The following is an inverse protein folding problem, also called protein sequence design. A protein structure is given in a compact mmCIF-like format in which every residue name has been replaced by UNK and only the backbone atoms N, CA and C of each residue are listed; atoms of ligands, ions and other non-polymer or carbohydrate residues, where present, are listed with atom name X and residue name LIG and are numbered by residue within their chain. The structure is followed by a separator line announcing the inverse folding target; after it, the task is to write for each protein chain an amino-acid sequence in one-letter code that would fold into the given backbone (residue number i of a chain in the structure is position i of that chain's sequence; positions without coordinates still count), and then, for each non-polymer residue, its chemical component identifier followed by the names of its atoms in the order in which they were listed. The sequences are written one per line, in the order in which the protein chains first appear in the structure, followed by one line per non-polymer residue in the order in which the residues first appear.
data_IF_935972017469
#
_entry.id   IF_935972017469
#
_cell.length_a   1.000
_cell.length_b   1.000
_cell.length_c   1.000
_cell.angle_alpha   90.00
_cell.angle_beta   90.00
_cell.angle_gamma   90.00
#
_symmetry.space_group_name_H-M   'P 1'
#
loop_
_entity.id
_entity.type
_entity.pdbx_description
1 polymer ?
#
# COMPACT_ATOMS: atom_id res chain seq x y z
N UNK A 1 48.93 20.44 -12.88
CA UNK A 1 48.01 19.80 -11.60
C UNK A 1 46.84 19.27 -12.42
N UNK A 2 46.27 19.10 -12.63
CA UNK A 2 45.06 18.48 -13.39
C UNK A 2 43.93 18.16 -12.50
N UNK A 3 43.18 19.10 -12.44
CA UNK A 3 41.55 19.39 -11.46
C UNK A 3 40.55 18.50 -12.19
N UNK A 4 40.47 17.56 -11.03
CA UNK A 4 39.74 16.11 -11.46
C UNK A 4 37.87 17.09 -11.44
N UNK A 5 37.24 17.41 -12.10
CA UNK A 5 36.33 18.08 -12.02
C UNK A 5 35.18 16.18 -11.64
N UNK A 6 34.90 15.89 -10.50
CA UNK A 6 33.74 15.55 -9.96
C UNK A 6 32.44 16.02 -10.48
N UNK A 7 31.86 15.62 -11.35
CA UNK A 7 30.87 15.61 -11.98
C UNK A 7 29.67 14.77 -10.78
N UNK A 8 29.47 15.60 -9.63
CA UNK A 8 28.45 14.80 -8.77
C UNK A 8 27.12 15.38 -9.63
N UNK A 9 26.40 14.01 -10.54
CA UNK A 9 25.16 14.23 -10.56
C UNK A 9 24.41 13.88 -9.08
N UNK A 10 23.19 14.97 -9.32
CA UNK A 10 22.12 15.28 -8.11
C UNK A 10 21.08 13.86 -8.43
N UNK A 11 21.34 13.00 -7.57
CA UNK A 11 20.42 11.94 -6.88
C UNK A 11 18.87 12.28 -6.21
N UNK A 12 18.19 12.21 -7.69
CA UNK A 12 16.70 12.53 -7.76
C UNK A 12 16.34 11.22 -6.26
N UNK A 13 15.34 11.93 -5.34
CA UNK A 13 14.34 11.73 -4.12
C UNK A 13 13.18 11.60 -4.34
N UNK A 14 12.53 10.48 -3.93
CA UNK A 14 11.05 10.44 -3.87
C UNK A 14 10.62 9.66 -2.97
N UNK A 15 9.95 9.82 -2.28
CA UNK A 15 8.87 8.89 -1.27
C UNK A 15 7.27 9.95 -1.30
N UNK A 16 6.18 8.87 -0.45
CA UNK A 16 5.61 8.18 -0.24
C UNK A 16 4.66 8.25 -1.48
N UNK A 17 3.64 7.81 -2.14
CA UNK A 17 3.54 7.86 -3.71
C UNK A 17 4.61 8.44 -4.14
N UNK A 18 5.20 8.37 -5.24
CA UNK A 18 6.48 8.93 -5.47
C UNK A 18 6.80 10.69 -5.65
N UNK A 19 7.58 10.58 -5.06
CA UNK A 19 7.71 12.49 -4.40
C UNK A 19 8.98 12.83 -5.59
N UNK A 20 8.95 13.63 -6.42
CA UNK A 20 9.79 14.46 -6.89
C UNK A 20 9.92 15.84 -6.36
N UNK A 21 11.51 16.22 -5.82
CA UNK A 21 11.94 17.53 -5.17
C UNK A 21 12.44 18.70 -6.29
N UNK A 22 12.15 19.65 -5.93
CA UNK A 22 12.89 21.28 -6.65
C UNK A 22 13.06 21.92 -5.71
N UNK A 23 14.20 22.80 -5.45
CA UNK A 23 15.24 22.36 -6.34
C UNK A 23 16.27 20.82 -6.03
N UNK A 24 16.49 19.98 -6.97
CA UNK A 24 17.34 18.60 -7.16
C UNK A 24 18.05 18.86 -5.88
N UNK A 25 18.96 19.61 -5.64
CA UNK A 25 19.99 20.03 -4.51
C UNK A 25 19.45 20.25 -2.64
N UNK A 26 18.30 19.89 -2.55
CA UNK A 26 17.53 19.98 -1.09
C UNK A 26 17.14 18.57 -1.35
N UNK A 27 17.34 17.84 -0.29
CA UNK A 27 17.18 16.60 0.82
C UNK A 27 16.05 16.16 1.14
N UNK A 28 15.17 15.41 0.95
CA UNK A 28 13.98 14.97 1.34
C UNK A 28 14.07 13.79 1.91
N UNK A 29 13.85 13.84 3.37
CA UNK A 29 13.21 12.52 4.03
C UNK A 29 11.91 12.53 4.33
N UNK A 30 11.29 10.98 4.34
CA UNK A 30 10.13 10.39 4.52
C UNK A 30 10.20 10.37 5.61
N UNK A 31 9.98 10.58 7.21
CA UNK A 31 10.27 9.21 8.37
C UNK A 31 8.73 8.47 8.91
N UNK A 32 7.39 8.63 8.39
CA UNK A 32 6.06 8.06 8.21
C UNK A 32 5.31 8.22 7.33
N UNK A 33 4.59 6.83 6.83
CA UNK A 33 3.13 6.98 5.80
C UNK A 33 2.10 6.12 6.99
N UNK A 34 1.00 6.94 7.28
CA UNK A 34 0.23 7.13 7.71
C UNK A 34 -1.71 6.57 7.03
N UNK A 35 -2.03 5.88 7.15
CA UNK A 35 -2.96 5.35 6.08
C UNK A 35 -4.23 4.54 7.01
N UNK A 36 -5.51 5.20 6.95
CA UNK A 36 -6.75 4.21 6.87
C UNK A 36 -7.32 4.13 5.85
N UNK A 37 -7.13 3.11 5.33
CA UNK A 37 -7.86 2.14 4.36
C UNK A 37 -8.40 0.88 4.97
N UNK A 38 -10.24 1.58 4.26
CA UNK A 38 -11.55 1.32 4.93
C UNK A 38 -12.13 0.69 3.43
N UNK A 39 -12.60 -0.24 3.62
CA UNK A 39 -13.35 -1.04 1.77
C UNK A 39 -13.90 -2.16 2.35
N UNK A 40 -15.08 -1.90 1.47
CA UNK A 40 -16.55 -2.29 2.03
C UNK A 40 -17.04 -4.01 1.70
N UNK A 41 -16.15 -4.05 0.02
CA UNK A 41 -16.20 -5.11 -0.99
C UNK A 41 -16.13 -4.83 -1.75
N UNK A 42 -16.58 -3.47 -2.38
CA UNK A 42 -16.89 -2.79 -3.77
C UNK A 42 -16.18 -1.47 -4.09
N UNK A 43 -16.29 -0.81 -3.04
CA UNK A 43 -15.10 0.70 -2.98
C UNK A 43 -14.37 0.71 -1.68
N UNK A 44 -13.69 1.71 -1.63
CA UNK A 44 -12.29 1.70 -0.73
C UNK A 44 -12.46 3.24 -0.75
N UNK A 45 -12.36 3.38 0.56
CA UNK A 45 -11.64 5.08 1.03
C UNK A 45 -10.79 4.86 1.87
N UNK A 46 -9.64 5.71 1.32
CA UNK A 46 -8.09 5.79 1.72
C UNK A 46 -7.50 6.77 2.11
N UNK A 47 -7.78 7.12 3.14
CA UNK A 47 -7.03 8.66 3.96
C UNK A 47 -5.43 8.24 4.37
N UNK A 48 -5.38 9.12 3.23
CA UNK A 48 -3.41 9.05 3.45
C UNK A 48 -2.90 10.22 3.45
N UNK A 49 -1.68 10.32 4.78
CA UNK A 49 -1.11 11.62 5.43
C UNK A 49 0.68 10.88 5.22
N UNK A 50 1.51 11.86 5.03
CA UNK A 50 2.84 11.19 5.25
C UNK A 50 3.80 12.86 5.83
N UNK A 51 4.79 11.79 6.83
CA UNK A 51 5.56 13.18 7.92
C UNK A 51 6.81 13.00 6.86
N UNK A 52 7.04 14.62 6.14
CA UNK A 52 8.41 14.45 5.78
C UNK A 52 9.35 15.70 6.36
N UNK A 53 10.55 15.45 6.22
CA UNK A 53 11.34 17.01 6.45
C UNK A 53 12.48 16.95 5.47
N UNK A 54 12.47 18.49 4.94
CA UNK A 54 13.52 18.66 3.85
C UNK A 54 14.44 19.37 4.92
N UNK A 55 15.58 19.87 3.89
CA UNK A 55 17.03 20.08 4.04
C UNK A 55 16.86 21.59 3.86
N UNK A 56 16.04 21.89 2.98
CA UNK A 56 15.64 23.35 2.48
C UNK A 56 14.18 23.71 2.21
N UNK A 57 13.95 24.74 2.39
CA UNK A 57 12.41 24.74 1.34
C UNK A 57 12.52 24.22 -0.27
N UNK A 58 11.27 23.64 -0.09
CA UNK A 58 11.21 22.91 -1.40
C UNK A 58 10.07 22.41 -2.02
N UNK A 59 9.69 22.54 -2.84
CA UNK A 59 8.22 21.69 -3.67
C UNK A 59 8.19 20.70 -4.09
N UNK A 60 7.57 19.79 -3.53
CA UNK A 60 7.21 18.29 -4.03
C UNK A 60 6.10 17.82 -4.54
N UNK A 61 6.60 16.86 -5.82
CA UNK A 61 5.48 16.40 -6.62
C UNK A 61 5.33 15.12 -5.98
N UNK A 62 4.10 14.74 -5.24
CA UNK A 62 4.04 13.53 -4.41
C UNK A 62 2.85 13.02 -5.62
N UNK A 63 3.08 11.44 -6.03
CA UNK A 63 2.40 10.65 -6.61
C UNK A 63 1.56 9.28 -6.32
N UNK A 64 0.36 9.02 -6.18
CA UNK A 64 -0.57 7.81 -5.67
C UNK A 64 -0.95 7.17 -7.22
N UNK A 65 -0.53 5.63 -7.11
CA UNK A 65 -1.57 4.91 -8.24
C UNK A 65 -2.59 4.23 -7.65
N UNK A 66 -3.99 4.58 -8.18
CA UNK A 66 -5.13 4.17 -7.84
C UNK A 66 -5.41 2.83 -8.59
N UNK A 67 -6.66 2.03 -8.41
CA UNK A 67 -6.80 0.99 -9.54
C UNK A 67 -8.38 1.12 -10.35
N UNK A 68 -8.55 2.57 -9.75
CA UNK A 68 -9.71 2.82 -10.30
C UNK A 68 -9.77 4.61 -10.45
N UNK A 69 -10.76 5.22 -11.30
CA UNK A 69 -10.76 6.15 -11.06
C UNK A 69 -11.42 7.27 -10.16
N UNK A 70 -10.41 7.98 -8.97
CA UNK A 70 -11.75 8.15 -7.65
C UNK A 70 -12.83 8.24 -8.13
N UNK A 71 -13.47 8.78 -7.22
CA UNK A 71 -14.79 9.92 -8.02
C UNK A 71 -14.76 10.55 -6.83
N UNK A 72 -14.20 10.64 -6.07
CA UNK A 72 -13.72 12.00 -5.13
C UNK A 72 -12.60 12.23 -4.40
N UNK A 73 -12.36 13.22 -4.32
CA UNK A 73 -10.79 13.42 -3.66
C UNK A 73 -10.95 15.05 -2.90
N UNK A 74 -10.33 14.49 -1.23
CA UNK A 74 -10.65 15.89 -0.41
C UNK A 74 -9.49 15.78 0.61
N UNK A 75 -9.60 17.01 1.02
CA UNK A 75 -8.69 17.03 1.98
C UNK A 75 -9.49 16.80 3.24
N UNK A 76 -8.39 15.63 4.08
CA UNK A 76 -9.36 15.07 5.08
C UNK A 76 -8.88 15.61 6.60
N UNK A 77 -8.84 15.54 7.61
CA UNK A 77 -8.04 15.77 8.87
C UNK A 77 -7.11 14.57 9.72
N UNK A 78 -6.36 14.82 10.81
CA UNK A 78 -5.27 14.19 11.54
C UNK A 78 -6.01 14.15 12.66
N UNK A 79 -7.28 14.38 12.66
CA UNK A 79 -8.17 13.88 13.90
C UNK A 79 -9.12 12.83 13.26
N UNK A 80 -9.01 11.82 12.26
CA UNK A 80 -9.39 10.95 11.75
C UNK A 80 -8.34 9.45 12.35
N UNK A 81 -7.20 10.12 12.20
CA UNK A 81 -6.03 9.02 12.81
C UNK A 81 -6.14 9.23 14.54
N UNK A 82 -5.89 10.52 15.16
CA UNK A 82 -6.10 10.47 16.48
C UNK A 82 -7.65 9.94 17.54
N UNK A 83 -8.70 9.88 16.72
CA UNK A 83 -10.19 9.39 17.24
C UNK A 83 -9.71 8.47 17.24
N UNK A 84 -9.14 7.50 16.03
CA UNK A 84 -9.63 5.91 15.79
C UNK A 84 -7.85 5.17 16.42
N UNK A 85 -7.18 6.04 17.03
CA UNK A 85 -6.33 5.64 18.11
C UNK A 85 -6.59 5.50 19.25
N UNK A 86 -7.84 6.69 19.77
CA UNK A 86 -8.20 6.93 21.14
C UNK A 86 -9.20 5.71 21.27
N UNK A 87 -10.07 6.00 20.35
CA UNK A 87 -10.88 4.38 20.01
C UNK A 87 -10.23 3.00 20.21
N UNK A 88 -9.57 2.67 19.60
CA UNK A 88 -8.54 1.78 19.91
C UNK A 88 -8.17 1.07 21.22
N UNK A 89 -7.27 1.94 21.97
CA UNK A 89 -6.41 2.21 23.20
C UNK A 89 -8.21 2.11 24.01
N UNK A 90 -8.60 2.50 24.17
CA UNK A 90 -9.76 1.77 25.38
C UNK A 90 -10.58 0.73 25.02
N UNK A 91 -10.68 0.10 24.11
CA UNK A 91 -11.15 -1.20 23.67
C UNK A 91 -9.93 -1.56 23.98
N UNK A 92 -8.77 -1.63 23.99
CA UNK A 92 -7.34 -2.37 24.05
C UNK A 92 -7.87 -2.61 25.77
N UNK A 93 -7.59 -1.06 26.71
CA UNK A 93 -7.55 -1.10 27.99
C UNK A 93 -9.12 -1.85 28.24
N UNK A 94 -10.46 -1.66 28.20
CA UNK A 94 -11.69 -2.88 28.85
C UNK A 94 -11.54 -3.88 28.44
N UNK A 95 -10.53 -4.25 27.41
CA UNK A 95 -9.95 -5.93 27.36
C UNK A 95 -9.27 -6.37 28.29
N UNK A 96 -7.99 -5.93 28.18
CA UNK A 96 -7.24 -5.86 29.20
C UNK A 96 -7.64 -6.05 30.70
N UNK A 97 -8.85 -5.18 31.30
CA UNK A 97 -9.50 -5.20 32.45
C UNK A 97 -10.15 -6.39 32.53
N UNK A 98 -10.79 -6.93 31.59
CA UNK A 98 -11.75 -8.12 31.76
C UNK A 98 -10.50 -9.45 31.59
N UNK A 99 -9.89 -9.34 31.14
CA UNK A 99 -8.97 -10.48 30.86
C UNK A 99 -8.42 -10.43 32.45
N UNK A 100 -7.62 -9.22 33.13
CA UNK A 100 -7.16 -9.40 34.75
C UNK A 100 -7.80 -9.32 35.64
N UNK A 101 -9.79 -8.93 35.83
CA UNK A 101 -10.74 -9.58 36.80
C UNK A 101 -11.02 -10.98 36.81
N UNK A 102 -9.80 -12.20 36.12
CA UNK A 102 -9.99 -14.02 36.31
C UNK A 102 -8.35 -14.08 36.65
N UNK A 103 -8.41 -14.11 37.69
CA UNK A 103 -7.22 -15.37 38.58
C UNK A 103 -5.52 -14.86 37.79
N UNK A 104 -4.98 -15.11 38.33
CA UNK A 104 -2.71 -14.56 38.41
C UNK A 104 -2.50 -14.45 37.36
N UNK A 105 -1.47 -13.65 37.56
CA UNK A 105 -0.63 -12.74 36.66
C UNK A 105 0.40 -13.60 35.99
N UNK A 106 -0.03 -14.39 35.30
CA UNK A 106 1.30 -14.67 33.42
C UNK A 106 2.10 -13.48 33.39
N UNK A 107 3.09 -13.89 33.74
CA UNK A 107 4.24 -11.98 33.19
C UNK A 107 3.93 -12.04 31.30
N UNK A 108 3.34 -11.53 30.89
CA UNK A 108 2.98 -10.59 29.71
C UNK A 108 3.87 -10.04 29.60
N UNK A 109 4.59 -9.78 28.13
CA UNK A 109 5.80 -8.42 28.27
C UNK A 109 4.48 -7.77 27.34
N UNK A 110 4.92 -6.68 28.20
CA UNK A 110 4.47 -5.22 28.47
C UNK A 110 4.08 -5.02 27.11
N UNK A 111 3.15 -4.92 26.00
CA UNK A 111 2.82 -4.11 24.90
C UNK A 111 3.20 -2.31 25.36
N UNK A 112 4.30 -2.17 25.27
CA UNK A 112 4.99 -0.13 25.27
C UNK A 112 3.76 0.05 24.75
N UNK A 113 3.37 1.31 25.47
CA UNK A 113 2.14 2.09 25.44
C UNK A 113 2.41 2.81 23.56
N UNK A 114 1.51 2.95 22.54
CA UNK A 114 1.22 3.15 21.74
C UNK A 114 1.16 4.79 22.26
N UNK A 115 2.41 5.77 21.89
CA UNK A 115 1.95 7.14 21.89
C UNK A 115 2.48 7.44 20.03
N UNK A 116 1.10 7.88 19.89
CA UNK A 116 0.93 8.31 18.43
C UNK A 116 1.34 9.99 18.68
N UNK A 117 2.52 10.48 18.45
CA UNK A 117 2.22 12.13 18.75
C UNK A 117 2.28 13.02 16.89
N UNK A 118 1.25 13.52 16.49
CA UNK A 118 1.43 14.08 15.23
C UNK A 118 1.59 15.54 16.06
N UNK A 119 2.53 16.25 15.05
CA UNK A 119 2.85 17.74 14.92
C UNK A 119 2.56 18.17 13.20
N UNK A 120 1.17 19.13 13.26
CA UNK A 120 0.32 19.91 12.48
C UNK A 120 1.48 21.18 11.71
N UNK A 121 1.57 20.67 10.66
CA UNK A 121 1.83 21.99 9.79
C UNK A 121 0.99 22.07 8.40
N UNK A 122 -0.25 22.74 8.23
CA UNK A 122 -1.17 23.20 6.85
C UNK A 122 -0.70 23.58 5.66
N UNK A 123 -0.58 22.62 4.62
CA UNK A 123 -0.54 23.33 3.08
C UNK A 123 -1.53 23.37 2.56
N UNK A 124 -1.85 24.16 1.44
CA UNK A 124 -2.53 23.49 0.29
C UNK A 124 -2.12 22.70 -0.78
N UNK A 125 -3.24 21.30 -1.12
CA UNK A 125 -2.80 20.65 -2.19
C UNK A 125 -3.29 21.16 -3.49
N UNK A 126 -2.50 20.75 -4.90
CA UNK A 126 -2.42 21.21 -5.76
C UNK A 126 -2.73 19.71 -6.41
N UNK A 127 -3.62 19.23 -6.72
CA UNK A 127 -4.00 17.52 -7.24
C UNK A 127 -4.08 17.51 -8.69
N UNK A 128 -3.80 17.14 -9.37
CA UNK A 128 -4.33 16.64 -10.68
C UNK A 128 -4.27 14.73 -11.01
N UNK A 129 -5.49 14.65 -11.22
CA UNK A 129 -5.92 13.10 -11.49
C UNK A 129 -5.42 12.49 -13.27
N UNK A 130 -4.50 12.04 -13.58
CA UNK A 130 -4.25 11.44 -14.84
C UNK A 130 -4.22 10.06 -14.53
N UNK A 131 -5.59 9.69 -16.40
CA UNK A 131 -5.47 8.36 -16.68
C UNK A 131 -4.30 8.17 -17.47
N UNK A 132 -3.35 6.49 -17.23
CA UNK A 132 -2.13 6.44 -18.06
C UNK A 132 -2.84 4.95 -18.68
N UNK A 133 -2.89 5.01 -20.13
CA UNK A 133 -2.91 3.61 -21.12
C UNK A 133 -1.40 2.96 -21.44
N UNK A 134 -0.82 3.87 -21.42
CA UNK A 134 0.65 3.37 -21.80
C UNK A 134 1.70 4.11 -21.19
N UNK A 135 3.38 3.79 -21.08
CA UNK A 135 4.61 4.13 -20.37
C UNK A 135 4.65 5.35 -21.23
N UNK A 136 5.01 5.61 -22.73
CA UNK A 136 5.91 6.12 -23.49
C UNK A 136 5.09 7.92 -23.13
N UNK A 137 3.41 7.44 -23.12
CA UNK A 137 2.75 8.71 -23.23
C UNK A 137 2.82 9.65 -22.01
N UNK A 138 2.81 8.38 -21.03
CA UNK A 138 3.19 8.97 -19.54
C UNK A 138 4.38 10.16 -19.06
N UNK A 139 5.64 9.21 -19.71
CA UNK A 139 6.53 9.60 -19.82
C UNK A 139 6.41 11.17 -20.06
N UNK A 140 6.12 11.52 -21.41
CA UNK A 140 6.07 12.77 -22.08
C UNK A 140 5.10 13.68 -21.27
N UNK A 141 3.87 12.86 -20.71
CA UNK A 141 3.34 13.66 -19.99
C UNK A 141 3.53 14.26 -18.91
N UNK A 142 4.27 13.58 -18.30
CA UNK A 142 5.08 13.82 -16.48
C UNK A 142 5.90 14.85 -17.23
N UNK A 143 7.06 14.98 -18.18
CA UNK A 143 7.71 16.35 -18.79
C UNK A 143 7.14 17.18 -18.77
N UNK A 144 6.12 17.30 -19.65
CA UNK A 144 5.00 18.28 -19.35
C UNK A 144 4.41 19.27 -18.71
N UNK A 145 4.00 18.37 -17.82
CA UNK A 145 3.29 19.20 -16.61
C UNK A 145 4.95 19.61 -15.35
N UNK A 146 5.72 19.20 -15.58
CA UNK A 146 6.86 19.37 -14.99
C UNK A 146 7.37 20.77 -15.22
N UNK A 147 7.44 20.65 -16.59
CA UNK A 147 7.73 21.80 -17.17
C UNK A 147 6.89 22.80 -17.09
N UNK A 148 5.20 22.95 -17.29
CA UNK A 148 4.19 23.72 -16.58
C UNK A 148 4.33 24.32 -15.73
N UNK A 149 4.66 23.50 -14.41
CA UNK A 149 4.41 24.25 -13.22
C UNK A 149 5.90 24.76 -13.14
N UNK A 150 7.11 24.92 -13.70
CA UNK A 150 7.92 25.53 -13.91
C UNK A 150 9.58 24.87 -13.39
N UNK A 151 9.07 23.17 -13.62
CA UNK A 151 10.29 22.46 -12.52
C UNK A 151 11.25 22.19 -13.49
N UNK A 152 12.31 21.62 -13.38
CA UNK A 152 13.75 21.90 -14.10
C UNK A 152 13.52 20.03 -15.12
N UNK A 153 13.79 19.90 -16.03
CA UNK A 153 13.84 18.48 -16.71
C UNK A 153 14.78 18.05 -15.70
N UNK A 154 14.30 16.59 -16.17
CA UNK A 154 14.97 15.78 -14.92
C UNK A 154 14.93 14.42 -15.43
N UNK A 155 16.19 13.59 -15.46
CA UNK A 155 16.42 12.06 -16.15
C UNK A 155 14.91 11.10 -15.15
N UNK A 156 14.76 10.46 -15.75
CA UNK A 156 13.31 9.88 -15.26
C UNK A 156 14.10 8.58 -14.96
N UNK A 157 14.14 7.52 -13.91
CA UNK A 157 14.71 6.45 -13.56
C UNK A 157 14.55 4.81 -13.84
N UNK A 158 15.24 3.97 -14.05
CA UNK A 158 14.71 2.58 -14.97
C UNK A 158 13.92 2.50 -14.01
N UNK A 159 14.16 2.22 -12.59
CA UNK A 159 13.19 1.76 -11.59
C UNK A 159 12.04 2.13 -11.55
N UNK A 160 11.95 3.78 -11.92
CA UNK A 160 10.48 4.61 -11.90
C UNK A 160 9.69 3.75 -13.21
N UNK A 161 10.38 4.00 -14.39
CA UNK A 161 9.58 2.83 -15.77
C UNK A 161 9.20 1.29 -15.35
N UNK A 162 10.01 0.71 -14.73
CA UNK A 162 9.44 -1.09 -14.52
C UNK A 162 8.51 -0.84 -13.27
N UNK A 163 8.51 -0.06 -12.41
CA UNK A 163 7.21 0.61 -11.25
C UNK A 163 6.06 0.63 -12.21
N UNK A 164 6.18 1.71 -13.09
CA UNK A 164 5.28 1.84 -14.04
C UNK A 164 4.25 1.11 -14.82
N UNK A 165 5.35 0.25 -15.27
CA UNK A 165 4.85 -0.65 -16.09
C UNK A 165 4.48 -1.63 -15.48
N UNK A 166 4.77 -2.22 -14.31
CA UNK A 166 4.07 -3.24 -13.10
C UNK A 166 2.85 -3.04 -12.77
N UNK A 167 2.61 -1.29 -12.50
CA UNK A 167 1.05 -0.82 -12.17
C UNK A 167 0.24 -0.98 -13.42
N UNK A 168 0.33 -0.72 -14.79
CA UNK A 168 0.04 -0.90 -15.74
C UNK A 168 -0.56 -1.96 -16.03
N UNK A 169 0.09 -3.29 -16.09
CA UNK A 169 0.19 -4.56 -16.47
C UNK A 169 -1.15 -5.34 -15.31
N UNK A 170 -1.36 -4.27 -14.20
CA UNK A 170 -1.71 -5.01 -13.26
C UNK A 170 -3.47 -4.13 -13.69
N UNK A 171 -3.59 -3.28 -14.63
CA UNK A 171 -4.65 -2.80 -15.24
C UNK A 171 -4.71 -1.27 -14.19
N UNK A 172 -3.66 -0.87 -13.05
CA UNK A 172 -3.22 0.01 -12.19
C UNK A 172 -3.50 1.17 -13.19
N UNK A 173 -4.20 2.30 -13.46
CA UNK A 173 -4.41 3.18 -14.72
C UNK A 173 -4.11 4.57 -14.21
N UNK A 174 -4.38 4.56 -12.88
CA UNK A 174 -5.16 6.59 -12.31
C UNK A 174 -3.62 6.55 -11.55
N UNK A 175 -3.38 7.62 -11.57
CA UNK A 175 -2.08 7.96 -11.05
C UNK A 175 -2.88 9.56 -10.94
N UNK A 176 -3.16 9.61 -9.46
CA UNK A 176 -3.13 10.99 -8.48
C UNK A 176 -1.81 11.94 -8.42
N UNK A 177 -1.70 13.33 -8.92
CA UNK A 177 -0.32 13.84 -8.72
C UNK A 177 -1.08 14.67 -7.29
N UNK A 178 -0.17 15.59 -6.79
CA UNK A 178 -0.20 16.59 -5.75
C UNK A 178 1.21 17.21 -5.25
N UNK A 179 0.90 18.49 -5.26
CA UNK A 179 2.05 19.62 -5.41
C UNK A 179 2.28 19.96 -3.93
N UNK A 180 3.04 20.03 -3.17
CA UNK A 180 3.13 20.58 -1.95
C UNK A 180 4.62 20.91 -1.73
N UNK A 181 4.44 21.95 -0.39
CA UNK A 181 5.27 22.79 -0.12
C UNK A 181 6.31 22.26 1.31
N UNK A 182 7.32 21.44 1.24
CA UNK A 182 7.92 21.20 2.07
C UNK A 182 9.20 22.31 2.77
N UNK A 183 8.83 22.23 4.37
CA UNK A 183 9.90 23.05 5.05
C UNK A 183 10.77 22.57 5.13
N UNK A 184 11.98 22.81 6.76
CA UNK A 184 13.21 22.42 7.38
C UNK A 184 12.75 21.85 8.51
N UNK A 185 11.51 21.75 8.91
CA UNK A 185 11.40 20.99 9.78
C UNK A 185 10.33 19.48 9.36
N UNK A 186 9.97 18.98 10.31
CA UNK A 186 9.54 17.59 10.01
C UNK A 186 8.33 18.10 9.88
N UNK A 187 7.43 17.64 9.07
CA UNK A 187 5.46 17.82 8.94
C UNK A 187 5.17 17.13 8.76
N UNK A 188 3.89 16.74 9.01
CA UNK A 188 3.22 15.91 8.53
C UNK A 188 2.00 16.70 7.50
N UNK A 189 1.60 15.89 6.27
CA UNK A 189 1.31 16.65 5.21
C UNK A 189 -0.53 16.64 5.55
N UNK A 190 -1.02 17.53 5.45
CA UNK A 190 -2.44 17.44 5.53
C UNK A 190 -2.88 15.92 4.71
N UNK A 191 -3.52 14.94 5.55
CA UNK A 191 -4.45 14.03 4.69
C UNK A 191 -5.13 14.50 3.27
N UNK A 192 -5.44 13.29 2.49
CA UNK A 192 -6.01 13.54 1.32
C UNK A 192 -6.70 12.40 1.44
N UNK A 193 -8.31 12.35 1.22
CA UNK A 193 -9.09 11.44 0.95
C UNK A 193 -9.39 10.75 -0.38
N UNK A 194 -9.60 9.45 -0.70
CA UNK A 194 -9.60 9.05 -1.83
C UNK A 194 -11.02 8.11 -2.11
N UNK A 195 -11.89 8.57 -2.54
CA UNK A 195 -12.76 7.33 -3.06
C UNK A 195 -12.76 6.85 -3.99
N UNK A 196 -12.65 5.19 -4.20
CA UNK A 196 -12.75 4.50 -5.14
C UNK A 196 -13.54 3.42 -5.47
N UNK A 197 -13.70 2.81 -6.93
CA UNK A 197 -14.51 1.50 -6.96
C UNK A 197 -12.96 0.72 -6.65
N UNK A 198 -13.27 -0.61 -5.55
CA UNK A 198 -12.23 -1.69 -5.95
C UNK A 198 -12.65 -2.86 -5.44
N UNK A 199 -12.19 -4.40 -6.01
CA UNK A 199 -12.08 -4.86 -5.66
C UNK A 199 -11.73 -6.04 -4.76
N UNK A 200 -10.48 -5.12 -4.25
CA UNK A 200 -10.09 -5.74 -3.35
C UNK A 200 -9.56 -5.17 -2.30
N UNK A 201 -9.30 -5.20 -1.08
CA UNK A 201 -8.80 -3.76 -0.32
C UNK A 201 -6.85 -3.25 -0.89
N UNK A 202 -6.82 -2.55 -1.14
CA UNK A 202 -5.35 -1.54 -1.47
C UNK A 202 -5.16 -0.55 -1.14
N UNK A 203 -3.57 -0.94 -0.87
CA UNK A 203 -2.69 0.42 -0.65
C UNK A 203 -1.22 0.03 -1.04
N UNK A 204 -0.86 1.45 -1.67
CA UNK A 204 0.14 1.86 -2.96
C UNK A 204 1.73 1.72 -2.23
N UNK A 205 1.97 0.71 -1.97
CA UNK A 205 3.46 0.57 -1.02
C UNK A 205 4.37 0.54 -2.27
N UNK A 206 4.41 0.16 -3.42
CA UNK A 206 5.22 -0.48 -4.45
C UNK A 206 5.80 1.29 -5.20
N UNK A 207 4.74 1.87 -5.23
CA UNK A 207 5.21 3.73 -5.81
C UNK A 207 6.42 4.27 -4.65
N UNK A 208 6.33 4.13 -3.76
CA UNK A 208 7.45 4.15 -2.69
C UNK A 208 8.39 3.97 -3.22
N UNK A 209 8.62 2.56 -3.33
CA UNK A 209 9.83 1.80 -3.59
C UNK A 209 10.34 1.53 -4.65
N UNK A 210 9.81 2.43 -5.95
CA UNK A 210 10.27 3.09 -7.10
C UNK A 210 10.57 4.61 -6.95
N UNK A 211 10.93 5.20 -5.68
CA UNK A 211 10.60 6.45 -5.10
C UNK A 211 12.55 6.39 -5.73
N UNK A 212 13.16 7.63 -5.17
CA UNK A 212 14.48 7.90 -5.50
C UNK A 212 15.12 8.20 -4.18
N UNK A 213 14.49 7.99 -2.84
CA UNK A 213 14.85 7.80 -1.42
C UNK A 213 15.00 6.66 -1.25
N UNK A 214 15.70 6.39 -2.14
CA UNK A 214 16.13 4.65 -1.94
C UNK A 214 16.98 4.43 -0.56
N UNK A 215 17.75 5.17 0.11
CA UNK A 215 17.97 4.70 1.39
C UNK A 215 17.23 5.36 2.44
N UNK A 216 16.32 5.94 2.23
CA UNK A 216 15.74 6.96 3.71
C UNK A 216 14.33 4.86 4.58
N UNK A 217 14.43 5.30 5.09
CA UNK A 217 13.45 4.19 6.21
C UNK A 217 12.62 4.84 6.63
N UNK A 218 11.31 4.61 6.44
CA UNK A 218 9.92 5.02 7.18
C UNK A 218 9.21 3.56 7.87
N UNK A 219 8.63 4.27 8.60
CA UNK A 219 7.56 3.72 9.58
C UNK A 219 5.81 3.69 8.72
N UNK A 220 5.30 2.99 9.04
CA UNK A 220 4.36 2.77 7.77
C UNK A 220 3.59 2.07 8.66
N UNK A 221 2.49 3.28 9.25
CA UNK A 221 1.31 2.62 9.93
C UNK A 221 -0.13 2.65 9.40
N UNK A 222 -0.81 1.64 8.87
CA UNK A 222 -1.64 1.01 8.64
C UNK A 222 -3.21 0.57 9.50
N UNK A 223 -4.26 1.65 9.24
CA UNK A 223 -5.51 1.05 10.01
C UNK A 223 -6.32 0.32 8.81
N UNK A 224 -6.42 -1.14 9.05
CA UNK A 224 -6.98 -1.46 7.77
C UNK A 224 -8.62 -1.75 8.39
N UNK A 225 -9.99 -1.16 7.64
CA UNK A 225 -11.34 -1.03 8.18
C UNK A 225 -11.94 -2.11 7.04
N UNK A 226 -12.67 -2.92 7.73
CA UNK A 226 -12.88 -4.03 7.28
C UNK A 226 -14.38 -4.86 7.73
N UNK A 227 -15.73 -4.94 6.79
CA UNK A 227 -16.56 -5.97 7.56
C UNK A 227 -16.30 -6.88 8.06
N UNK A 228 -15.02 -7.39 8.05
CA UNK A 228 -14.36 -8.97 8.29
C UNK A 228 -12.86 -8.73 8.94
N UNK A 229 -12.44 -10.00 9.78
CA UNK A 229 -11.19 -9.49 10.55
C UNK A 229 -10.53 -9.82 8.82
N UNK A 230 -9.47 -8.86 8.88
CA UNK A 230 -7.63 -9.03 8.15
C UNK A 230 -6.90 -10.35 8.75
N UNK A 231 -7.02 -11.16 8.15
CA UNK A 231 -6.11 -12.36 8.88
C UNK A 231 -4.79 -12.45 7.95
N UNK A 232 -4.03 -11.38 8.30
CA UNK A 232 -2.75 -11.27 7.55
C UNK A 232 -1.81 -12.21 8.41
N UNK A 233 -2.03 -13.39 8.34
CA UNK A 233 -1.24 -14.55 8.75
C UNK A 233 0.58 -14.59 8.37
N UNK A 234 1.10 -14.08 8.85
CA UNK A 234 2.70 -14.18 9.10
C UNK A 234 3.42 -14.26 8.09
N UNK A 235 4.00 -15.36 7.40
CA UNK A 235 5.01 -14.92 6.66
C UNK A 235 5.21 -14.49 5.72
N UNK A 236 4.38 -13.22 4.74
CA UNK A 236 4.06 -12.46 4.19
C UNK A 236 4.22 -11.38 3.99
N UNK A 237 4.59 -10.52 4.56
CA UNK A 237 4.84 -8.98 5.38
C UNK A 237 6.34 -9.38 4.91
N UNK A 238 7.49 -9.73 5.22
CA UNK A 238 8.99 -9.93 4.67
C UNK A 238 8.94 -10.32 2.81
N UNK A 239 8.09 -10.19 2.48
CA UNK A 239 7.61 -10.42 1.21
C UNK A 239 7.45 -9.20 0.09
N UNK A 240 6.79 -8.21 1.29
CA UNK A 240 6.79 -7.09 1.06
C UNK A 240 7.87 -6.14 0.56
N UNK A 241 9.39 -6.59 1.31
CA UNK A 241 10.66 -5.99 1.43
C UNK A 241 10.42 -5.28 3.10
N UNK A 242 9.75 -5.63 3.77
CA UNK A 242 8.96 -4.80 5.36
C UNK A 242 10.47 -5.64 6.08
N UNK A 243 11.19 -5.05 6.53
CA UNK A 243 12.54 -5.42 7.39
C UNK A 243 11.93 -5.94 8.85
N UNK A 244 10.82 -4.91 9.50
CA UNK A 244 10.39 -5.04 10.64
C UNK A 244 8.53 -4.65 10.57
N UNK A 245 7.83 -5.59 11.00
CA UNK A 245 6.16 -5.21 11.36
C UNK A 245 6.17 -5.91 12.86
N UNK A 246 5.35 -4.97 13.46
CA UNK A 246 4.11 -5.64 14.22
C UNK A 246 2.56 -5.52 13.78
N UNK A 247 2.31 -6.81 14.06
CA UNK A 247 0.69 -6.95 13.57
C UNK A 247 0.19 -6.84 15.18
N UNK A 248 -0.81 -6.01 15.63
CA UNK A 248 -1.67 -5.32 16.39
C UNK A 248 -3.44 -5.90 16.25
N UNK A 249 -3.27 -7.10 16.19
CA UNK A 249 -4.48 -7.48 15.54
C UNK A 249 -5.44 -8.04 17.04
N UNK A 250 -5.91 -7.12 17.41
CA UNK A 250 -6.55 -7.14 18.71
C UNK A 250 -7.78 -7.23 18.58
N UNK A 251 -8.62 -7.98 17.33
CA UNK A 251 -9.75 -7.88 16.66
C UNK A 251 -11.11 -6.86 17.36
N UNK A 252 -10.50 -6.07 17.50
CA UNK A 252 -11.00 -4.58 17.55
C UNK A 252 -12.30 -4.10 16.76
N UNK A 253 -13.48 -4.30 17.54
CA UNK A 253 -14.78 -3.78 16.55
C UNK A 253 -15.55 -2.67 16.62
N UNK A 254 -15.64 -1.72 15.97
CA UNK A 254 -16.02 -0.22 16.00
C UNK A 254 -17.90 -0.33 15.66
N UNK A 255 -18.16 0.41 16.22
CA UNK A 255 -19.97 0.56 15.50
C UNK A 255 -19.78 1.54 14.89
N UNK A 256 -20.73 1.42 13.88
CA UNK A 256 -21.27 2.98 13.31
C UNK A 256 -20.84 4.09 13.50
N UNK A 257 -21.17 4.51 14.91
CA UNK A 257 -21.17 5.33 15.55
C UNK A 257 -19.97 5.98 15.82
N UNK A 258 -19.27 4.87 16.70
CA UNK A 258 -17.33 4.95 16.22
C UNK A 258 -17.05 5.71 15.47
N UNK A 259 -17.61 5.02 13.93
CA UNK A 259 -16.61 5.05 12.74
C UNK A 259 -17.19 6.75 12.64
N UNK A 260 -18.02 7.12 12.37
CA UNK A 260 -18.80 8.62 12.62
C UNK A 260 -17.72 9.65 13.03
N UNK A 261 -16.96 9.04 14.31
CA UNK A 261 -15.89 10.38 15.02
C UNK A 261 -15.29 10.00 14.43
N UNK A 262 -14.54 9.06 13.62
CA UNK A 262 -13.43 9.02 13.09
C UNK A 262 -13.72 9.66 12.13
N UNK A 263 -14.37 9.12 10.69
CA UNK A 263 -14.73 10.12 9.63
C UNK A 263 -15.69 9.59 9.07
N UNK A 264 -16.93 10.97 8.65
CA UNK A 264 -17.78 10.54 8.00
C UNK A 264 -18.16 9.90 6.52
N UNK A 265 -16.62 9.89 6.01
CA UNK A 265 -16.11 9.01 4.25
C UNK A 265 -16.08 7.83 5.09
N UNK A 266 -15.76 7.71 5.56
CA UNK A 266 -15.30 5.96 6.30
C UNK A 266 -16.55 5.37 6.25
N UNK A 267 -17.39 6.07 7.29
CA UNK A 267 -18.35 5.33 8.02
C UNK A 267 -19.58 4.86 7.14
N UNK A 268 -19.42 6.00 5.91
CA UNK A 268 -20.53 6.12 4.61
C UNK A 268 -19.95 4.75 3.94
N UNK A 269 -19.44 3.91 4.14
CA UNK A 269 -19.19 2.71 3.22
C UNK A 269 -19.48 1.42 4.08
N UNK A 270 -20.06 1.73 5.30
CA UNK A 270 -20.80 0.77 5.92
C UNK A 270 -22.01 0.72 6.86
N UNK A 271 -22.53 -0.01 6.86
CA UNK A 271 -24.24 -0.28 7.60
C UNK A 271 -23.63 -0.65 8.91
N UNK A 272 -23.27 -1.29 9.27
CA UNK A 272 -22.96 -1.13 10.78
C UNK A 272 -21.61 -1.84 10.78
N UNK A 273 -21.03 -2.76 12.16
CA UNK A 273 -19.96 -2.46 12.69
C UNK A 273 -18.76 -3.19 11.61
N UNK A 274 -17.92 -3.04 12.01
CA UNK A 274 -16.11 -3.22 11.33
C UNK A 274 -15.16 -3.98 12.12
N UNK A 275 -14.27 -4.35 11.74
CA UNK A 275 -12.98 -4.88 12.09
C UNK A 275 -12.26 -3.81 11.62
N UNK A 276 -11.00 -3.77 12.76
CA UNK A 276 -10.08 -2.59 12.62
C UNK A 276 -8.31 -3.80 13.14
N UNK A 277 -7.71 -3.80 12.24
CA UNK A 277 -6.73 -4.70 12.36
C UNK A 277 -5.42 -3.51 11.89
N UNK A 278 -4.76 -3.14 12.79
CA UNK A 278 -3.30 -2.04 13.04
C UNK A 278 -2.19 -2.87 12.39
N UNK A 279 -2.01 -2.36 11.54
CA UNK A 279 0.00 -2.61 10.76
C UNK A 279 0.61 -1.76 11.37
N UNK A 280 1.55 -1.90 12.20
CA UNK A 280 3.11 -0.85 12.24
C UNK A 280 4.53 -1.53 11.17
N UNK A 281 5.09 -1.09 10.68
CA UNK A 281 6.05 -1.49 10.13
C UNK A 281 7.23 -0.80 10.17
N UNK A 282 8.57 -1.15 9.34
CA UNK A 282 9.06 0.08 9.52
C UNK A 282 10.29 -0.78 8.45
N UNK A 283 10.35 0.42 7.15
CA UNK A 283 11.43 -0.31 6.13
C UNK A 283 12.05 0.46 5.47
N UNK A 284 13.17 0.44 4.33
CA UNK A 284 13.74 1.31 3.74
C UNK A 284 12.48 1.18 2.47
N UNK A 285 12.10 2.30 2.09
CA UNK A 285 10.90 2.42 0.88
C UNK A 285 11.67 1.82 -0.29
N UNK A 286 13.24 1.70 -0.88
CA UNK A 286 13.33 0.81 -2.04
C UNK A 286 13.63 -0.44 -1.96
N UNK A 287 13.25 -1.25 -0.45
CA UNK A 287 12.61 -2.66 -0.49
C UNK A 287 11.43 -2.61 -0.52
N UNK A 288 10.67 -1.82 -0.69
CA UNK A 288 8.89 -1.92 -0.88
C UNK A 288 8.70 -2.21 -3.03
N UNK A 289 8.67 -3.75 -2.99
CA UNK A 289 8.31 -4.05 -4.00
C UNK A 289 7.02 -4.52 -4.66
N UNK A 290 6.29 -4.25 -4.19
CA UNK A 290 4.70 -4.55 -3.90
C UNK A 290 3.63 -4.02 -3.41
N UNK A 291 2.69 -3.83 -3.84
CA UNK A 291 1.06 -3.01 -3.11
C UNK A 291 0.94 -3.89 -2.39
N UNK A 292 0.02 -3.47 -1.17
CA UNK A 292 -1.04 -4.46 -0.18
C UNK A 292 -2.02 -4.75 -1.30
N UNK A 293 -2.37 -5.60 -1.44
CA UNK A 293 -3.79 -6.48 -2.37
C UNK A 293 -4.14 -7.64 -1.46
N UNK A 294 -5.25 -7.19 -0.85
CA UNK A 294 -5.68 -8.37 0.12
C UNK A 294 -7.09 -8.52 -0.79
N UNK A 295 -7.44 -9.52 -1.27
CA UNK A 295 -8.66 -10.14 -2.34
C UNK A 295 -9.29 -10.83 -1.61
N UNK A 296 -11.12 -11.21 -1.35
CA UNK A 296 -11.70 -11.30 -0.57
C UNK A 296 -11.73 -13.31 -0.70
N UNK A 297 -11.50 -13.98 0.36
CA UNK A 297 -11.49 -15.23 0.83
C UNK A 297 -12.16 -15.95 0.09
N UNK A 298 -13.10 -15.66 -0.93
CA UNK A 298 -14.34 -16.55 -1.04
C UNK A 298 -13.83 -15.99 -2.54
N UNK A 299 -12.97 -15.34 -2.85
CA UNK A 299 -12.46 -15.06 -4.37
C UNK A 299 -11.76 -16.32 -5.12
N UNK A 300 -11.08 -17.10 -3.70
CA UNK A 300 -10.38 -18.44 -4.16
C UNK A 300 -10.80 -19.63 -4.28
N UNK A 301 -12.04 -19.95 -4.49
CA UNK A 301 -13.12 -20.99 -4.71
C UNK A 301 -13.25 -22.09 -5.05
N UNK A 302 -12.75 -21.65 -6.50
CA UNK A 302 -12.58 -22.38 -8.15
C UNK A 302 -11.00 -23.09 -8.24
N UNK A 303 -10.88 -24.34 -8.81
CA UNK A 303 -9.48 -24.28 -9.51
C UNK A 303 -9.47 -23.69 -10.98
N UNK A 304 -8.58 -23.19 -10.60
CA UNK A 304 -8.18 -22.23 -12.39
C UNK A 304 -7.11 -23.23 -13.27
N UNK A 305 -7.40 -23.36 -14.57
CA UNK A 305 -6.07 -24.23 -15.24
C UNK A 305 -6.12 -23.39 -16.60
N UNK A 306 -5.51 -23.68 -17.57
CA UNK A 306 -5.03 -23.77 -19.10
C UNK A 306 -6.78 -23.79 -19.29
N UNK A 307 -6.71 -22.31 -19.83
CA UNK A 307 -8.18 -22.02 -20.77
C UNK A 307 -9.40 -21.36 -19.80
N UNK A 308 -8.74 -21.58 -18.93
CA UNK A 308 -9.90 -20.38 -17.66
C UNK A 308 -9.93 -19.42 -18.12
N UNK A 309 -11.06 -18.53 -18.24
CA UNK A 309 -11.37 -17.19 -18.03
C UNK A 309 -12.43 -16.32 -17.36
N UNK A 310 -12.14 -15.18 -17.16
CA UNK A 310 -13.27 -14.48 -16.16
C UNK A 310 -12.15 -13.53 -15.22
N UNK A 311 -13.19 -12.96 -14.39
CA UNK A 311 -12.70 -11.87 -13.29
C UNK A 311 -11.86 -12.71 -12.63
N UNK A 312 -11.79 -13.92 -11.96
CA UNK A 312 -10.97 -14.43 -10.78
C UNK A 312 -9.65 -14.88 -11.78
N UNK A 313 -9.66 -14.97 -13.26
CA UNK A 313 -8.49 -15.50 -13.57
C UNK A 313 -7.66 -14.11 -13.79
N UNK A 314 -8.31 -13.27 -13.70
CA UNK A 314 -7.88 -11.59 -14.08
C UNK A 314 -7.29 -11.07 -12.42
N UNK A 315 -7.92 -11.22 -11.34
CA UNK A 315 -7.78 -11.25 -10.10
C UNK A 315 -6.46 -11.93 -9.52
N UNK A 316 -6.09 -13.57 -10.36
CA UNK A 316 -4.60 -14.88 -10.37
C UNK A 316 -3.95 -13.38 -11.10
N UNK A 317 -3.87 -13.33 -11.80
CA UNK A 317 -3.20 -12.79 -12.85
C UNK A 317 -2.38 -11.25 -12.40
N UNK A 318 -3.27 -10.42 -12.24
CA UNK A 318 -3.03 -9.20 -10.91
C UNK A 318 -1.96 -9.69 -10.04
N UNK A 319 -2.56 -10.60 -9.21
CA UNK A 319 -1.73 -11.07 -7.68
C UNK A 319 -0.27 -11.34 -8.13
N UNK A 320 -0.35 -12.40 -9.02
CA UNK A 320 0.92 -12.69 -9.52
C UNK A 320 2.01 -11.76 -10.59
N UNK A 321 1.54 -10.78 -10.44
CA UNK A 321 2.34 -9.71 -11.52
C UNK A 321 2.83 -8.65 -10.31
N UNK A 322 1.90 -8.71 -9.00
CA UNK A 322 2.24 -8.39 -7.83
C UNK A 322 3.21 -8.85 -7.00
N UNK A 323 3.29 -10.02 -7.41
CA UNK A 323 4.36 -10.99 -6.64
C UNK A 323 5.42 -11.18 -7.48
N UNK A 324 5.60 -10.35 -8.44
CA UNK A 324 6.45 -10.13 -9.36
C UNK A 324 7.08 -11.43 -10.03
N UNK A 325 6.29 -12.35 -10.39
CA UNK A 325 6.76 -13.93 -11.24
C UNK A 325 5.87 -14.13 -12.48
N UNK A 326 5.88 -12.82 -12.83
CA UNK A 326 5.02 -12.31 -14.07
C UNK A 326 6.68 -12.19 -15.08
N UNK A 327 7.23 -12.85 -15.78
CA UNK A 327 7.71 -12.23 -17.01
C UNK A 327 7.42 -12.31 -18.38
N UNK A 328 6.32 -11.02 -18.20
CA UNK A 328 5.63 -10.71 -19.85
C UNK A 328 5.46 -9.65 -19.59
N UNK A 329 5.42 -8.71 -20.52
CA UNK A 329 5.01 -7.49 -20.74
C UNK A 329 3.42 -7.47 -21.08
N UNK A 330 2.79 -8.41 -20.84
CA UNK A 330 0.91 -8.72 -21.30
C UNK A 330 0.40 -8.53 -20.13
N UNK A 331 -0.54 -7.39 -20.37
CA UNK A 331 -1.46 -7.03 -18.92
C UNK A 331 -2.13 -8.36 -18.79
N UNK A 332 -2.75 -8.41 -17.52
CA UNK A 332 -4.05 -9.32 -16.46
C UNK A 332 -4.90 -9.30 -17.64
N UNK A 333 -5.43 -10.34 -18.93
CA UNK A 333 -6.40 -10.88 -19.36
C UNK A 333 -7.72 -11.07 -19.23
N UNK A 334 -7.93 -11.45 -17.66
CA UNK A 334 -8.59 -12.70 -17.44
C UNK A 334 -8.72 -14.02 -18.65
N UNK A 335 -8.01 -14.35 -19.24
CA UNK A 335 -7.13 -15.74 -19.74
C UNK A 335 -6.40 -16.32 -19.49
N UNK A 336 -6.36 -17.86 -18.75
CA UNK A 336 -5.64 -18.08 -18.30
C UNK A 336 -4.66 -19.28 -18.87
N UNK A 337 -3.75 -18.41 -19.89
CA UNK A 337 -2.44 -18.79 -21.10
C UNK A 337 -1.50 -19.47 -20.64
N UNK A 338 -0.28 -19.51 -21.42
CA UNK A 338 0.65 -20.56 -20.95
C UNK A 338 1.60 -19.70 -20.33
N UNK A 339 1.82 -18.17 -20.15
CA UNK A 339 1.87 -17.10 -19.68
C UNK A 339 1.49 -17.21 -18.07
N UNK A 340 0.22 -17.20 -18.04
CA UNK A 340 -0.55 -17.35 -16.35
C UNK A 340 -0.01 -18.87 -15.88
N UNK A 341 0.31 -19.83 -16.68
CA UNK A 341 0.69 -20.91 -16.14
C UNK A 341 1.92 -20.83 -16.19
N UNK A 342 3.12 -20.69 -16.65
CA UNK A 342 4.37 -20.15 -16.03
C UNK A 342 4.74 -19.59 -14.69
N UNK A 343 3.91 -18.52 -14.67
CA UNK A 343 3.74 -17.53 -13.41
C UNK A 343 3.51 -18.12 -11.92
N UNK A 344 2.15 -19.19 -12.39
CA UNK A 344 1.91 -19.83 -11.95
C UNK A 344 2.28 -20.80 -11.00
N UNK A 345 3.30 -21.27 -11.70
CA UNK A 345 4.61 -22.62 -11.32
C UNK A 345 5.48 -21.66 -10.59
N UNK A 346 6.29 -20.45 -11.17
CA UNK A 346 7.13 -19.71 -10.09
C UNK A 346 6.42 -19.13 -9.06
N UNK A 347 5.39 -19.00 -9.20
CA UNK A 347 4.58 -18.75 -7.73
C UNK A 347 4.62 -19.87 -6.62
N UNK A 348 3.89 -21.16 -6.96
CA UNK A 348 3.72 -22.62 -6.35
C UNK A 348 5.38 -22.45 -6.10
N UNK A 349 6.60 -22.83 -6.89
CA UNK A 349 7.97 -22.79 -6.73
C UNK A 349 8.84 -21.74 -5.13
N UNK A 350 8.21 -20.75 -5.36
CA UNK A 350 8.42 -19.69 -4.66
C UNK A 350 7.66 -20.10 -3.03
N UNK A 351 6.60 -20.44 -2.91
CA UNK A 351 5.66 -20.76 -1.38
C UNK A 351 5.96 -22.27 -1.82
N UNK A 352 6.96 -23.14 -1.89
CA UNK A 352 7.07 -24.66 -2.18
C UNK A 352 6.69 -25.26 -0.71
N UNK A 353 7.43 -24.85 0.55
CA UNK A 353 6.88 -25.08 1.57
C UNK A 353 5.13 -25.67 1.71
N UNK A 354 4.94 -24.66 1.96
CA UNK A 354 3.03 -24.17 1.88
C UNK A 354 2.41 -24.85 1.26
N UNK A 355 2.77 -24.69 -0.50
CA UNK A 355 1.89 -25.65 -1.50
C UNK A 355 2.51 -26.67 -2.12
N UNK A 356 3.65 -26.77 -2.25
CA UNK A 356 3.94 -28.23 -3.04
C UNK A 356 4.54 -29.38 -2.05
N UNK A 357 5.00 -29.39 -0.81
CA UNK A 357 5.83 -29.90 -0.05
C UNK A 357 4.44 -31.04 0.76
N UNK A 358 3.47 -30.18 1.22
CA UNK A 358 2.20 -31.02 1.56
C UNK A 358 1.56 -32.16 0.55
N UNK A 359 1.81 -31.69 -0.82
CA UNK A 359 1.60 -32.86 -2.13
C UNK A 359 2.51 -33.81 -2.27
N UNK A 360 3.80 -33.90 -1.32
CA UNK A 360 4.87 -34.22 -1.89
C UNK A 360 5.40 -34.18 -3.20
N UNK A 361 5.29 -32.89 -3.85
CA UNK A 361 5.86 -32.19 -5.21
C UNK A 361 7.05 -31.90 -5.47
N UNK A 362 7.90 -31.79 -5.91
CA UNK A 362 9.26 -30.81 -6.12
C UNK A 362 9.19 -29.90 -7.25
N UNK A 363 8.25 -29.81 -7.90
CA UNK A 363 8.33 -28.39 -8.76
C UNK A 363 6.45 -27.91 -8.99
N UNK A 364 6.38 -26.99 -9.47
CA UNK A 364 4.99 -25.84 -9.74
C UNK A 364 4.32 -26.68 -10.76
N UNK A 365 2.78 -27.38 -10.92
CA UNK A 365 2.24 -27.60 -11.62
C UNK A 365 1.79 -26.69 -12.52
N UNK A 366 1.25 -25.71 -12.22
CA UNK A 366 0.71 -24.65 -12.93
C UNK A 366 -0.64 -24.65 -12.82
N UNK A 367 -1.11 -25.20 -12.03
CA UNK A 367 -2.50 -25.54 -11.57
C UNK A 367 -3.14 -24.64 -10.45
N UNK A 368 -3.93 -24.16 -10.52
CA UNK A 368 -4.35 -23.47 -9.53
C UNK A 368 -5.42 -24.14 -8.67
N UNK A 369 -4.93 -24.96 -7.84
CA UNK A 369 -5.69 -25.74 -7.07
C UNK A 369 -5.64 -26.02 -5.52
N UNK A 370 -6.38 -26.22 -4.71
CA UNK A 370 -6.93 -25.92 -3.27
C UNK A 370 -5.49 -25.99 -2.47
N UNK A 371 -4.41 -26.44 -2.71
CA UNK A 371 -3.34 -25.95 -1.73
C UNK A 371 -2.92 -24.32 -2.09
N UNK A 372 -2.83 -23.80 -3.71
CA UNK A 372 -2.45 -22.87 -4.26
C UNK A 372 -4.16 -22.06 -3.78
N UNK A 373 -5.36 -22.00 -3.64
CA UNK A 373 -6.15 -21.28 -2.94
C UNK A 373 -5.96 -21.36 -1.76
N UNK A 374 -5.65 -21.97 -1.10
CA UNK A 374 -5.62 -22.40 0.81
C UNK A 374 -4.31 -21.32 0.85
N UNK A 375 -3.53 -21.47 0.11
CA UNK A 375 -2.30 -20.56 0.87
C UNK A 375 -2.48 -18.85 0.44
N UNK A 376 -3.26 -18.61 -0.68
CA UNK A 376 -3.91 -17.11 -1.05
C UNK A 376 -5.61 -16.64 -0.07
N UNK A 377 -6.07 -18.00 0.58
CA UNK A 377 -7.28 -17.94 1.22
C UNK A 377 -6.75 -17.31 2.33
N UNK A 378 -5.63 -17.89 3.30
CA UNK A 378 -4.96 -17.52 4.52
C UNK A 378 -4.05 -16.19 4.32
N UNK A 379 -3.92 -15.34 3.39
CA UNK A 379 -3.44 -13.93 3.55
C UNK A 379 -4.44 -13.34 2.86
N UNK A 380 -5.81 -14.08 2.85
CA UNK A 380 -6.90 -12.77 2.61
C UNK A 380 -7.94 -12.56 3.58
N UNK A 381 -8.73 -11.72 3.27
CA UNK A 381 -10.22 -11.37 4.21
C UNK A 381 -10.69 -13.15 4.84
N UNK A 382 -10.78 -13.09 5.97
CA UNK A 382 -11.24 -14.13 6.65
C UNK A 382 -12.48 -14.20 6.20
N UNK A 383 -13.08 -15.53 5.88
CA UNK A 383 -14.63 -15.54 5.93
C UNK A 383 -15.00 -16.02 7.07
N UNK A 384 -15.96 -15.01 7.18
CA UNK A 384 -16.56 -14.80 9.00
C UNK A 384 -17.10 -16.78 9.20
N UNK A 385 -16.98 -16.87 10.20
CA UNK A 385 -17.96 -17.85 10.76
C UNK A 385 -19.29 -17.35 11.39
#
# INVERSE_FOLDING_TARGET
MAGFLILISPILVLADGGMHIWPPTVYLDQSAQNAIVAWNGEEEVLILSADIESSDTATVLRMVALPSNPSEIEEGSFDSFEKLVAIMNQKIEAMREFISGGGEKAAANEPSGIEITFQQIIGAHDVTVVKVDNLDDFLDWIKDFASKKGFPEKQISSDFKVGISNYLKRDIKYFVFDVIEAGKKKESIKPLIYRFKNSYLYYPLLISGISEISESKAYINLFLVAKKEINLVSPNFYYYGIEKYEFYNYNITLTKEELKEVSDEVASLFEGDVRVTKIDAYSKLIDLKKDLMLFPSLLWDENLMLGSRGEKVKSLQKMLINEGVWDSEVEATGYFGPITKAALIKFQERYSEDILKPLNLEKGTGYFGPKSRAYLNGISLSPGM
#
